data_IF_272066094555
#
_entry.id   IF_272066094555
#
_cell.length_a   1.000
_cell.length_b   1.000
_cell.length_c   1.000
_cell.angle_alpha   90.00
_cell.angle_beta   90.00
_cell.angle_gamma   90.00
#
_symmetry.space_group_name_H-M   'P 1'
#
loop_
_entity.id
_entity.type
_entity.pdbx_description
1 polymer ?
#
# COMPACT_ATOMS: atom_id res chain seq x y z
N UNK A 1 -10.26 14.87 -1.94
CA UNK A 1 -9.61 14.37 -0.31
C UNK A 1 -8.40 14.47 -0.26
N UNK A 2 -7.71 14.80 0.80
CA UNK A 2 -6.20 14.49 1.31
C UNK A 2 -6.03 13.21 1.59
N UNK A 3 -4.61 12.81 1.20
CA UNK A 3 -4.02 11.39 1.71
C UNK A 3 -3.26 11.87 3.06
N UNK A 4 -3.87 10.73 4.64
CA UNK A 4 -4.15 10.80 5.59
C UNK A 4 -4.07 9.51 6.30
N UNK A 5 -3.25 9.20 7.04
CA UNK A 5 -3.40 7.94 8.04
C UNK A 5 -4.73 7.76 8.90
N UNK A 6 -5.33 6.40 8.56
CA UNK A 6 -6.78 6.45 9.32
C UNK A 6 -6.96 5.77 10.40
N UNK A 7 -5.76 4.26 10.18
CA UNK A 7 -5.47 3.58 11.00
C UNK A 7 -5.94 1.66 10.77
N UNK A 8 -5.82 1.00 11.50
CA UNK A 8 -6.04 -0.53 11.13
C UNK A 8 -7.22 -0.64 10.25
N UNK A 9 -7.12 -1.74 9.98
CA UNK A 9 -9.19 -2.38 8.99
C UNK A 9 -9.83 -2.32 9.75
N UNK A 10 -10.67 -1.67 10.16
CA UNK A 10 -11.95 -1.33 10.96
C UNK A 10 -12.79 -3.44 10.79
N UNK A 11 -13.53 -3.76 11.86
CA UNK A 11 -14.38 -4.70 12.15
C UNK A 11 -15.28 -4.49 12.77
N UNK A 12 -16.22 -4.50 11.72
CA UNK A 12 -18.31 -3.41 12.49
C UNK A 12 -19.01 -5.02 12.87
N UNK A 13 -19.45 -4.78 13.79
CA UNK A 13 -20.42 -5.24 14.35
C UNK A 13 -21.79 -5.01 14.53
N UNK A 14 -22.78 -5.34 15.01
CA UNK A 14 -23.89 -4.83 15.50
C UNK A 14 -23.62 -4.45 16.98
N UNK A 15 -22.26 -5.05 17.77
CA UNK A 15 -21.82 -4.91 19.23
C UNK A 15 -21.03 -3.91 19.42
N UNK A 16 -20.62 -3.30 17.97
CA UNK A 16 -19.21 -2.19 18.24
C UNK A 16 -18.75 -2.55 17.04
N UNK A 17 -17.68 -1.74 17.03
CA UNK A 17 -16.60 -1.42 16.03
C UNK A 17 -15.14 -1.84 17.04
N UNK A 18 -14.45 -2.90 16.20
CA UNK A 18 -12.64 -3.89 16.56
C UNK A 18 -12.01 -3.38 15.34
N UNK A 19 -10.17 -3.19 15.69
CA UNK A 19 -9.81 -3.39 14.78
C UNK A 19 -8.86 -3.77 14.51
N UNK A 20 -8.50 -4.94 13.05
CA UNK A 20 -7.63 -5.47 12.74
C UNK A 20 -6.11 -5.10 13.27
N UNK A 21 -5.45 -5.10 14.13
CA UNK A 21 -4.03 -4.20 14.09
C UNK A 21 -2.70 -5.49 13.22
N UNK A 22 -2.89 -6.17 12.18
CA UNK A 22 -2.32 -7.12 11.47
C UNK A 22 -2.59 -6.40 10.27
N UNK A 23 -3.62 -5.18 10.23
CA UNK A 23 -3.87 -4.78 8.47
C UNK A 23 -3.69 -3.45 9.00
N UNK A 24 -2.46 -3.05 8.82
CA UNK A 24 -1.97 -1.46 8.78
C UNK A 24 -2.70 -0.86 7.92
N UNK A 25 -3.02 0.42 7.81
CA UNK A 25 -3.69 1.25 6.69
C UNK A 25 -1.90 1.56 5.65
N UNK A 26 -2.64 1.67 4.22
CA UNK A 26 -1.24 1.42 3.55
C UNK A 26 -0.93 3.05 3.38
N UNK A 27 -1.28 3.81 3.53
CA UNK A 27 -0.58 5.07 4.06
C UNK A 27 0.66 5.24 4.94
N UNK A 28 1.25 4.02 5.59
CA UNK A 28 1.75 4.04 6.52
C UNK A 28 3.42 3.88 6.32
N UNK A 29 3.05 3.47 5.12
CA UNK A 29 4.36 2.70 3.82
C UNK A 29 4.10 3.63 2.29
N UNK A 30 3.77 4.53 2.30
CA UNK A 30 4.12 5.46 0.80
C UNK A 30 5.25 6.12 1.09
N UNK A 31 5.48 6.55 2.56
CA UNK A 31 7.13 7.05 2.29
C UNK A 31 8.05 6.34 2.37
N UNK A 32 8.12 5.33 2.33
CA UNK A 32 8.92 4.41 2.11
C UNK A 32 8.81 4.02 0.76
N UNK A 33 7.65 3.55 -0.02
CA UNK A 33 7.87 3.44 -1.91
C UNK A 33 8.36 4.56 -2.30
N UNK A 34 8.08 6.00 -1.87
CA UNK A 34 8.28 6.77 -2.74
C UNK A 34 9.99 7.32 -2.65
N UNK A 35 10.51 6.89 -1.21
CA UNK A 35 12.18 7.05 -1.07
C UNK A 35 12.67 5.49 -1.32
N UNK A 36 12.10 4.79 -1.75
CA UNK A 36 12.38 3.50 -2.91
C UNK A 36 12.74 3.90 -4.25
N UNK A 37 11.93 4.56 -4.41
CA UNK A 37 11.56 4.73 -6.13
C UNK A 37 12.80 6.08 -6.56
N UNK A 38 12.73 6.62 -5.82
CA UNK A 38 14.00 8.03 -5.46
C UNK A 38 15.46 7.58 -5.28
N UNK A 39 15.42 6.44 -4.41
CA UNK A 39 16.76 6.25 -4.61
C UNK A 39 17.19 5.09 -5.74
N UNK A 40 16.07 4.39 -6.58
CA UNK A 40 16.28 4.01 -8.05
C UNK A 40 16.58 4.56 -8.91
N UNK A 41 15.77 5.46 -8.71
CA UNK A 41 15.33 6.68 -10.20
C UNK A 41 16.71 7.51 -10.59
N UNK A 42 17.67 6.84 -10.90
CA UNK A 42 19.23 7.22 -11.22
C UNK A 42 19.45 6.53 -12.52
N UNK A 43 20.84 7.13 -13.53
CA UNK A 43 20.98 6.58 -13.91
C UNK A 43 21.87 4.53 -13.81
N UNK A 44 21.73 3.59 -14.48
CA UNK A 44 23.03 2.38 -14.21
C UNK A 44 23.78 2.47 -15.28
N UNK A 45 24.87 2.02 -14.20
CA UNK A 45 26.39 1.21 -15.19
C UNK A 45 26.25 -0.18 -14.40
N UNK A 46 26.52 -1.13 -15.66
CA UNK A 46 26.48 -2.20 -15.39
C UNK A 46 27.63 -2.98 -14.43
N UNK A 47 27.30 -4.42 -13.83
CA UNK A 47 28.07 -4.52 -12.62
C UNK A 47 28.03 -3.88 -11.63
N UNK A 48 27.42 -2.67 -11.32
CA UNK A 48 27.60 -2.05 -10.31
C UNK A 48 26.82 -1.77 -9.36
N UNK A 49 26.93 -1.90 -7.96
CA UNK A 49 26.11 -1.83 -6.64
C UNK A 49 25.97 -0.32 -6.79
N UNK A 50 25.09 0.16 -6.31
CA UNK A 50 24.59 1.66 -5.84
C UNK A 50 24.00 1.54 -4.24
N UNK A 51 24.66 2.25 -2.98
CA UNK A 51 24.17 2.54 -1.53
C UNK A 51 23.45 3.89 -1.66
N UNK A 52 22.41 3.81 -1.36
CA UNK A 52 21.86 4.62 -0.97
C UNK A 52 21.72 5.01 0.89
N UNK A 53 21.70 5.99 1.33
CA UNK A 53 21.17 5.78 2.95
C UNK A 53 19.80 5.84 3.32
N UNK A 54 19.04 4.95 3.85
CA UNK A 54 18.18 4.99 4.59
C UNK A 54 17.59 5.69 5.17
N UNK A 55 18.86 6.32 6.19
CA UNK A 55 18.44 7.89 7.00
C UNK A 55 17.79 8.89 6.54
N UNK A 56 16.54 8.76 5.01
CA UNK A 56 15.85 9.77 4.99
C UNK A 56 15.09 10.20 5.54
N UNK A 57 14.90 11.78 6.51
CA UNK A 57 14.20 12.65 7.11
C UNK A 57 12.57 12.44 6.31
N UNK A 58 11.38 11.61 7.07
CA UNK A 58 10.40 11.54 6.38
C UNK A 58 9.72 12.87 5.73
N UNK A 59 9.77 12.33 4.54
CA UNK A 59 8.80 13.58 3.64
C UNK A 59 8.00 14.16 4.08
N UNK A 60 7.73 15.66 4.13
CA UNK A 60 6.49 16.07 4.47
C UNK A 60 5.27 15.81 3.90
N UNK A 61 4.16 16.14 4.19
CA UNK A 61 2.68 15.31 3.74
C UNK A 61 2.62 16.10 2.34
N UNK A 62 3.08 17.66 1.98
CA UNK A 62 3.12 18.03 0.87
C UNK A 62 4.21 17.64 -0.30
N UNK A 63 5.25 17.35 0.29
CA UNK A 63 6.28 16.55 -0.48
C UNK A 63 6.00 15.37 -0.66
N UNK A 64 5.56 14.34 0.08
CA UNK A 64 4.82 13.15 -0.27
C UNK A 64 3.60 13.10 -1.31
N UNK A 65 2.96 13.82 -1.04
CA UNK A 65 1.72 14.02 -2.11
C UNK A 65 2.29 14.62 -3.66
N UNK A 66 3.34 15.90 -3.81
CA UNK A 66 3.80 15.56 -4.90
C UNK A 66 4.63 14.69 -5.41
N UNK A 67 5.52 14.21 -5.04
CA UNK A 67 5.92 12.61 -5.33
C UNK A 67 4.88 11.73 -5.80
N UNK A 68 3.53 11.62 -5.35
CA UNK A 68 2.37 10.86 -5.77
C UNK A 68 2.12 11.01 -7.07
N UNK A 69 1.96 12.29 -7.12
CA UNK A 69 1.23 12.96 -8.62
C UNK A 69 2.30 12.90 -9.34
N UNK A 70 3.17 12.59 -9.36
CA UNK A 70 4.37 12.19 -10.13
C UNK A 70 4.58 10.84 -10.65
N UNK A 71 4.69 10.27 -9.60
CA UNK A 71 3.95 8.61 -9.61
C UNK A 71 3.21 7.83 -10.73
N UNK A 72 1.81 8.59 -10.11
CA UNK A 72 0.64 8.76 -10.54
C UNK A 72 0.01 9.70 -11.19
N UNK A 73 0.19 9.82 -12.07
CA UNK A 73 -0.32 10.94 -12.99
C UNK A 73 -2.20 10.90 -12.68
N UNK A 74 -2.90 9.74 -12.98
CA UNK A 74 -3.91 10.23 -12.75
C UNK A 74 -4.43 9.67 -11.47
N UNK A 75 -3.78 9.97 -10.51
CA UNK A 75 -4.24 9.83 -9.15
C UNK A 75 -5.44 10.21 -8.40
N UNK A 76 -5.90 11.68 -9.30
CA UNK A 76 -7.16 12.19 -9.03
C UNK A 76 -8.35 11.20 -9.78
N UNK A 77 -8.26 11.03 -10.49
CA UNK A 77 -9.18 10.15 -11.34
C UNK A 77 -9.27 8.71 -10.83
N UNK A 78 -8.39 8.11 -10.07
CA UNK A 78 -8.41 6.87 -9.39
C UNK A 78 -8.87 7.08 -7.55
N UNK A 79 -8.83 8.54 -7.41
CA UNK A 79 -9.20 8.69 -6.18
C UNK A 79 -10.82 8.91 -6.11
N UNK A 80 -11.27 9.72 -7.11
CA UNK A 80 -12.61 9.81 -7.52
C UNK A 80 -13.72 8.14 -7.84
N UNK A 81 -12.74 7.24 -8.18
CA UNK A 81 -13.04 6.33 -9.09
C UNK A 81 -12.97 5.42 -7.78
N UNK A 82 -12.37 5.36 -6.91
CA UNK A 82 -11.86 4.80 -5.92
C UNK A 82 -13.48 4.97 -4.82
N UNK A 83 -13.28 6.13 -4.70
CA UNK A 83 -14.35 6.91 -3.67
C UNK A 83 -15.96 6.55 -3.86
N UNK A 84 -16.29 6.18 -5.35
CA UNK A 84 -17.39 5.98 -5.62
C UNK A 84 -18.18 4.18 -5.88
N UNK A 85 -16.99 3.49 -5.57
CA UNK A 85 -16.89 2.11 -5.29
C UNK A 85 -16.94 1.61 -4.05
N UNK A 86 -16.32 2.93 -3.51
CA UNK A 86 -16.25 2.31 -2.00
C UNK A 86 -17.75 2.93 -1.38
N UNK A 87 -18.20 3.53 -1.71
CA UNK A 87 -19.63 4.41 -1.53
C UNK A 87 -20.76 3.06 -2.06
N UNK A 88 -20.77 2.48 -2.71
CA UNK A 88 -21.80 1.29 -3.23
C UNK A 88 -21.35 0.11 -3.03
N UNK A 89 -20.32 -0.21 -2.33
CA UNK A 89 -19.84 -0.80 -0.97
C UNK A 89 -20.42 -0.91 0.33
N UNK A 90 -20.45 0.57 0.73
CA UNK A 90 -21.32 0.79 2.26
C UNK A 90 -22.85 0.39 1.87
N UNK A 91 -22.92 0.91 0.77
CA UNK A 91 -24.54 0.87 0.27
C UNK A 91 -25.14 -0.40 0.59
N UNK A 92 -24.08 -1.33 -0.32
CA UNK A 92 -24.19 -3.01 -0.36
C UNK A 92 -24.39 -3.17 1.23
N UNK A 93 -23.64 -2.76 2.16
CA UNK A 93 -23.31 -3.31 3.17
C UNK A 93 -24.18 -3.07 4.25
N UNK A 94 -24.66 -1.70 4.07
CA UNK A 94 -26.12 -1.05 4.86
C UNK A 94 -27.26 -2.20 4.73
N UNK A 95 -27.73 -2.36 3.27
CA UNK A 95 -28.53 -2.73 2.74
C UNK A 95 -28.51 -4.26 3.03
N UNK A 96 -27.36 -5.41 3.27
CA UNK A 96 -27.28 -6.53 4.25
C UNK A 96 -27.68 -6.61 5.70
N UNK A 97 -26.97 -4.93 6.59
CA UNK A 97 -27.26 -4.96 7.77
C UNK A 97 -28.68 -4.67 8.21
N UNK A 98 -29.56 -4.21 7.40
CA UNK A 98 -31.36 -4.13 7.20
C UNK A 98 -31.89 -5.48 7.05
N UNK A 99 -31.51 -6.27 5.79
CA UNK A 99 -32.18 -7.47 5.35
C UNK A 99 -31.43 -8.58 6.13
N UNK A 100 -30.69 -8.50 7.53
CA UNK A 100 -30.43 -9.60 8.38
C UNK A 100 -31.41 -10.25 8.68
N UNK A 101 -31.15 -11.56 9.21
CA UNK A 101 -32.19 -12.35 9.35
C UNK A 101 -32.06 -12.86 10.78
N UNK A 102 -31.46 -12.56 11.37
CA UNK A 102 -30.89 -12.86 12.30
C UNK A 102 -30.94 -12.03 13.26
N UNK A 103 -31.02 -10.67 13.07
CA UNK A 103 -30.40 -9.86 14.42
C UNK A 103 -31.94 -9.05 14.39
N UNK A 104 -32.03 -9.02 15.88
CA UNK A 104 -33.52 -8.14 16.21
C UNK A 104 -33.36 -6.43 15.73
N UNK A 105 -34.49 -5.96 15.21
CA UNK A 105 -34.29 -4.25 15.07
C UNK A 105 -33.25 -3.63 15.57
N UNK A 106 -33.39 -3.57 16.89
CA UNK A 106 -32.34 -2.86 17.56
C UNK A 106 -30.68 -3.64 17.06
N UNK A 107 -30.43 -3.90 17.03
CA UNK A 107 -29.00 -4.81 16.88
C UNK A 107 -28.57 -4.48 14.97
N UNK A 108 -30.12 -4.67 14.00
CA UNK A 108 -30.05 -3.98 12.71
C UNK A 108 -29.54 -2.74 13.10
N UNK A 109 -30.16 -1.68 13.96
CA UNK A 109 -30.32 -0.64 13.94
C UNK A 109 -28.61 0.37 14.42
N UNK A 110 -28.53 -0.55 14.87
CA UNK A 110 -27.02 -0.40 15.60
C UNK A 110 -25.83 -1.15 14.49
N UNK A 111 -25.82 -1.90 13.89
CA UNK A 111 -24.81 -2.00 13.00
C UNK A 111 -25.07 -1.16 11.97
N UNK A 112 -26.41 -0.48 11.34
CA UNK A 112 -26.16 0.19 10.59
C UNK A 112 -25.77 1.55 10.82
N UNK A 113 -25.88 1.84 12.25
CA UNK A 113 -24.92 2.95 12.99
C UNK A 113 -23.61 2.65 13.00
N UNK A 114 -22.98 1.97 13.36
CA UNK A 114 -21.81 1.19 13.10
C UNK A 114 -21.19 1.48 11.81
N UNK A 115 -21.55 1.02 10.93
CA UNK A 115 -21.17 1.16 9.31
C UNK A 115 -20.96 2.70 8.66
N UNK A 116 -22.51 3.70 8.93
CA UNK A 116 -22.24 4.75 9.02
C UNK A 116 -20.95 5.78 9.72
N UNK A 117 -21.18 5.46 10.81
CA UNK A 117 -19.56 5.82 11.73
C UNK A 117 -18.12 6.01 11.22
N UNK A 118 -18.31 5.06 10.12
CA UNK A 118 -17.23 4.38 9.66
C UNK A 118 -16.78 4.59 8.19
N UNK A 119 -17.70 5.03 7.75
CA UNK A 119 -18.04 5.51 6.22
C UNK A 119 -16.78 6.28 6.02
N UNK A 120 -16.70 7.84 6.00
CA UNK A 120 -15.16 8.75 5.67
C UNK A 120 -14.06 7.37 5.99
N UNK A 121 -13.90 6.68 6.98
CA UNK A 121 -13.03 5.75 7.59
C UNK A 121 -12.31 4.82 6.30
N UNK A 122 -13.61 4.10 6.23
CA UNK A 122 -13.35 3.00 4.67
C UNK A 122 -12.79 3.51 3.34
N UNK A 123 -13.81 4.70 3.13
CA UNK A 123 -13.43 5.89 1.76
C UNK A 123 -12.07 5.96 2.19
N UNK A 124 -11.13 7.02 2.69
CA UNK A 124 -9.74 7.06 3.26
C UNK A 124 -9.26 5.91 3.37
N UNK A 125 -9.57 4.83 4.08
CA UNK A 125 -8.49 3.47 3.80
C UNK A 125 -8.45 2.91 2.12
N UNK A 126 -9.57 2.97 1.34
CA UNK A 126 -9.40 2.38 0.30
C UNK A 126 -9.01 3.47 -0.78
N UNK A 127 -8.98 4.83 -0.38
CA UNK A 127 -8.25 5.92 -1.14
C UNK A 127 -6.47 5.41 -1.24
N UNK A 128 -6.14 4.90 0.44
CA UNK A 128 -4.85 5.10 0.64
C UNK A 128 -4.27 3.92 -0.01
N UNK A 129 -5.32 2.79 0.14
CA UNK A 129 -4.64 1.51 -0.76
C UNK A 129 -4.42 1.48 -2.32
N UNK A 130 -5.17 2.38 -2.88
CA UNK A 130 -5.33 2.36 -4.06
C UNK A 130 -3.81 3.25 -4.67
N UNK A 131 -3.95 4.29 -3.52
CA UNK A 131 -2.84 5.00 -3.86
C UNK A 131 -1.28 4.56 -3.86
N UNK A 132 -1.34 3.93 -3.36
CA UNK A 132 -0.16 3.02 -2.39
C UNK A 132 0.41 1.45 -3.24
N UNK A 133 -1.40 1.19 -4.24
CA UNK A 133 -0.71 0.25 -5.35
C UNK A 133 -0.05 0.84 -6.78
N UNK A 134 -0.94 2.06 -7.10
CA UNK A 134 -0.56 2.19 -7.90
C UNK A 134 1.30 3.03 -7.69
N UNK A 135 1.70 3.53 -6.66
CA UNK A 135 2.97 4.10 -6.25
C UNK A 135 4.19 2.88 -6.83
N UNK A 136 3.56 1.72 -6.19
CA UNK A 136 4.03 0.10 -6.28
C UNK A 136 4.03 -0.26 -7.29
N UNK A 137 3.32 0.28 -8.56
CA UNK A 137 3.19 0.18 -9.74
C UNK A 137 4.28 0.24 -10.47
N UNK A 138 4.16 1.68 -9.96
CA UNK A 138 5.47 2.64 -10.57
C UNK A 138 6.94 2.10 -10.57
N UNK A 139 6.96 1.82 -9.30
CA UNK A 139 8.41 1.46 -8.74
C UNK A 139 8.88 0.20 -9.77
N UNK A 140 7.75 -0.80 -9.52
CA UNK A 140 7.59 -1.73 -10.24
C UNK A 140 8.11 -1.80 -11.39
N UNK A 141 7.33 -1.11 -12.36
CA UNK A 141 8.25 -0.38 -13.88
C UNK A 141 9.24 -0.08 -14.09
N UNK A 142 9.81 1.04 -13.08
CA UNK A 142 11.47 1.55 -13.25
C UNK A 142 12.45 -0.13 -12.57
N UNK A 143 12.15 -0.81 -12.21
CA UNK A 143 13.08 -1.68 -11.74
C UNK A 143 13.15 -2.92 -12.70
N UNK A 144 12.08 -2.74 -13.31
CA UNK A 144 12.13 -3.22 -14.81
C UNK A 144 12.56 -2.49 -15.98
N UNK A 145 12.62 -1.43 -16.22
CA UNK A 145 13.15 -0.41 -17.41
C UNK A 145 14.62 -0.51 -17.05
N UNK A 146 15.19 -0.77 -15.56
CA UNK A 146 16.40 -0.26 -15.34
C UNK A 146 16.96 -1.60 -15.28
N UNK A 147 16.81 -2.99 -15.04
CA UNK A 147 16.90 -4.29 -14.31
C UNK A 147 17.75 -4.51 -13.98
N UNK A 148 17.22 -3.50 -12.79
CA UNK A 148 17.77 -3.93 -11.47
C UNK A 148 17.24 -5.26 -10.97
N UNK A 149 19.08 -6.05 -10.85
CA UNK A 149 18.81 -7.61 -10.40
C UNK A 149 18.39 -7.42 -8.96
N UNK A 150 18.33 -6.77 -8.19
CA UNK A 150 18.29 -7.03 -6.41
C UNK A 150 18.41 -5.82 -6.21
N UNK A 151 17.48 -5.60 -4.64
CA UNK A 151 17.25 -4.47 -3.42
C UNK A 151 17.60 -5.10 -2.49
N UNK A 152 18.84 -4.49 -1.35
CA UNK A 152 18.77 -4.88 -0.28
C UNK A 152 18.66 -3.66 0.34
N UNK A 153 17.47 -4.08 1.56
CA UNK A 153 16.92 -3.12 2.52
C UNK A 153 17.26 -3.25 4.21
N UNK A 154 17.19 -2.72 4.85
CA UNK A 154 17.19 -2.96 6.69
C UNK A 154 16.27 -3.95 6.66
N UNK A 155 16.39 -5.02 7.28
CA UNK A 155 15.22 -5.70 7.71
C UNK A 155 14.03 -5.29 9.12
N UNK A 156 13.40 -4.38 8.72
CA UNK A 156 12.00 -3.24 9.37
C UNK A 156 11.02 -3.69 8.28
N UNK A 157 10.14 -4.24 9.63
CA UNK A 157 8.68 -4.50 8.46
C UNK A 157 7.73 -3.85 7.79
N UNK A 158 8.37 -2.47 7.94
CA UNK A 158 7.64 -1.70 6.13
C UNK A 158 8.81 -2.42 5.04
N UNK A 159 9.87 -2.39 5.53
CA UNK A 159 10.53 -2.19 3.80
C UNK A 159 10.19 -3.48 3.25
N UNK A 160 10.18 -4.73 4.69
CA UNK A 160 9.98 -6.46 4.24
C UNK A 160 8.28 -6.24 3.67
N UNK A 161 7.08 -5.17 3.87
CA UNK A 161 6.18 -4.81 3.60
C UNK A 161 5.89 -4.67 1.71
N UNK A 162 6.96 -3.31 1.90
CA UNK A 162 6.71 -3.06 0.43
C UNK A 162 7.39 -3.66 -0.24
N UNK A 163 8.40 -4.66 -0.05
CA UNK A 163 9.29 -4.97 -1.03
C UNK A 163 8.67 -6.44 -1.37
N UNK A 164 7.50 -6.76 -0.14
CA UNK A 164 6.54 -8.08 -0.88
C UNK A 164 5.48 -7.47 -1.49
N UNK A 165 4.97 -6.13 -1.23
CA UNK A 165 4.10 -5.87 -2.17
C UNK A 165 4.90 -5.41 -3.79
N UNK A 166 5.74 -5.34 -3.95
CA UNK A 166 6.50 -4.90 -5.23
C UNK A 166 6.72 -6.56 -5.67
N UNK A 167 7.37 -7.19 -5.35
CA UNK A 167 7.10 -8.42 -5.75
C UNK A 167 5.90 -9.39 -6.22
N UNK A 168 4.66 -8.84 -5.35
CA UNK A 168 3.39 -9.04 -5.92
C UNK A 168 2.90 -8.11 -7.00
N UNK A 169 3.34 -7.25 -6.96
CA UNK A 169 3.45 -6.58 -8.65
C UNK A 169 3.81 -6.67 -9.67
N UNK A 170 5.18 -6.81 -9.52
CA UNK A 170 6.36 -7.24 -10.58
C UNK A 170 5.27 -9.05 -11.11
N UNK A 171 5.22 -9.85 -10.52
CA UNK A 171 4.36 -11.22 -10.72
C UNK A 171 2.84 -11.00 -11.70
N UNK A 172 2.41 -9.74 -11.46
CA UNK A 172 1.16 -9.45 -11.71
C UNK A 172 1.14 -8.83 -13.54
N UNK A 173 1.80 -8.08 -14.22
CA UNK A 173 2.43 -7.75 -15.02
C UNK A 173 2.87 -8.54 -16.26
N UNK A 174 1.93 -7.77 -17.49
CA UNK A 174 2.15 -8.65 -18.90
C UNK A 174 2.88 -9.69 -19.39
N UNK A 175 3.97 -9.32 -18.67
CA UNK A 175 5.53 -10.40 -18.61
C UNK A 175 5.80 -10.58 -16.97
N UNK A 176 5.45 -11.40 -16.57
CA UNK A 176 5.86 -11.77 -15.00
C UNK A 176 7.41 -11.63 -14.89
N UNK A 177 7.48 -11.33 -13.80
CA UNK A 177 9.71 -11.68 -13.41
C UNK A 177 9.11 -12.42 -11.95
N UNK A 178 9.92 -13.16 -11.85
CA UNK A 178 10.41 -13.76 -10.79
C UNK A 178 11.18 -13.49 -9.67
N UNK A 179 10.72 -13.57 -8.65
CA UNK A 179 11.35 -12.80 -7.82
C UNK A 179 11.62 -13.64 -6.35
N UNK A 180 12.46 -13.74 -5.61
CA UNK A 180 12.95 -14.33 -4.21
C UNK A 180 13.39 -12.80 -3.27
N UNK A 181 12.48 -13.31 -2.03
CA UNK A 181 12.93 -12.80 -1.11
C UNK A 181 13.62 -13.13 0.36
N UNK A 182 14.67 -13.20 0.28
CA UNK A 182 15.58 -13.64 1.49
C UNK A 182 16.01 -12.70 2.79
N UNK A 183 15.88 -13.43 4.27
CA UNK A 183 16.16 -12.44 4.88
C UNK A 183 17.52 -12.93 5.36
N UNK A 184 18.45 -12.14 5.97
CA UNK A 184 20.16 -12.61 6.19
C UNK A 184 20.59 -11.54 6.79
N UNK A 185 21.64 -12.14 7.59
CA UNK A 185 22.56 -11.80 8.54
C UNK A 185 23.56 -11.17 8.06
N UNK A 186 24.00 -9.53 7.91
CA UNK A 186 25.76 -9.22 7.18
C UNK A 186 26.12 -8.03 8.67
N UNK A 187 27.58 -8.53 8.73
CA UNK A 187 28.22 -7.79 9.93
C UNK A 187 27.12 -7.03 11.32
N UNK A 188 26.18 -8.08 11.40
CA UNK A 188 25.53 -7.94 12.49
C UNK A 188 24.51 -7.08 12.40
N UNK A 189 23.55 -7.54 10.98
CA UNK A 189 22.48 -6.35 10.32
C UNK A 189 21.69 -7.09 10.37
N UNK A 190 20.50 -7.29 10.29
CA UNK A 190 19.45 -8.06 9.97
C UNK A 190 18.74 -7.33 8.41
N UNK A 191 19.15 -7.99 7.17
CA UNK A 191 18.76 -6.93 5.79
C UNK A 191 17.85 -7.94 5.39
N UNK A 192 16.92 -7.33 4.16
CA UNK A 192 16.26 -7.93 3.45
C UNK A 192 16.63 -7.98 2.08
N UNK A 193 16.75 -9.16 1.19
CA UNK A 193 16.81 -8.93 -0.59
C UNK A 193 15.82 -9.11 -1.40
N UNK A 194 15.17 -8.49 -2.02
CA UNK A 194 14.74 -9.11 -2.98
C UNK A 194 15.56 -9.19 -4.43
N UNK A 195 15.75 -10.47 -4.75
CA UNK A 195 16.11 -10.79 -6.09
C UNK A 195 14.71 -10.79 -7.03
N UNK A 196 15.45 -10.31 -8.19
CA UNK A 196 14.79 -10.42 -9.35
C UNK A 196 15.03 -11.08 -10.28
N UNK A 197 14.93 -11.72 -10.92
CA UNK A 197 15.89 -12.72 -12.29
C UNK A 197 15.11 -12.12 -13.13
N UNK A 198 16.16 -11.54 -14.10
CA UNK A 198 15.55 -10.70 -14.70
C UNK A 198 15.97 -12.02 -15.97
N UNK A 199 14.70 -11.97 -17.14
CA UNK A 199 14.64 -12.80 -17.91
C UNK A 199 15.25 -12.30 -18.79
N UNK A 200 16.04 -12.93 -19.40
CA UNK A 200 17.20 -12.80 -20.93
C UNK A 200 16.63 -12.73 -21.77
#
# INVERSE_FOLDING_TARGET
MELKYVGPKPIISHTGIKFDNNKEDKYAYLNIVVQLYKALSHEYFQDKAYKYEASTKRLSNEDLNDELKRLCPDIKTIIEEQDQETEEYIQRDLKRAQENAVLNQENKQTLENNINLMRDYFIQRAVNKTVYYCAIDALAKLIKEDRIDHIIAPMFQKFSHVLHSLQGSLRKQNRPIDTNLDIYEEDGKLLVKLQVANIV
#
